data_IF_217751554319
#
_entry.id   IF_217751554319
#
_cell.length_a   1.000
_cell.length_b   1.000
_cell.length_c   1.000
_cell.angle_alpha   90.00
_cell.angle_beta   90.00
_cell.angle_gamma   90.00
#
_symmetry.space_group_name_H-M   'P 1'
#
loop_
_entity.id
_entity.type
_entity.pdbx_description
1 polymer ?
#
# COMPACT_ATOMS: atom_id res chain seq x y z
N UNK A 1 -60.46 23.51 9.72
CA UNK A 1 -59.57 22.97 10.83
C UNK A 1 -58.10 21.76 10.77
N UNK A 2 -58.88 20.96 9.97
CA UNK A 2 -57.72 20.03 10.21
C UNK A 2 -55.88 20.45 9.00
N UNK A 3 -56.26 20.95 8.31
CA UNK A 3 -55.40 21.39 7.71
C UNK A 3 -54.38 22.31 8.40
N UNK A 4 -55.04 23.40 8.94
CA UNK A 4 -54.04 24.16 10.10
C UNK A 4 -53.45 22.99 11.58
N UNK A 5 -54.03 22.47 11.72
CA UNK A 5 -53.57 21.37 12.86
C UNK A 5 -52.14 20.39 12.27
N UNK A 6 -52.75 20.10 10.86
CA UNK A 6 -51.55 19.19 10.30
C UNK A 6 -50.52 20.53 10.22
N UNK A 7 -50.45 21.45 9.60
CA UNK A 7 -48.77 22.55 9.96
C UNK A 7 -48.74 22.58 11.44
N UNK A 8 -49.38 22.89 12.09
CA UNK A 8 -48.78 23.05 13.90
C UNK A 8 -48.29 21.59 14.37
N UNK A 9 -48.66 20.10 14.25
CA UNK A 9 -47.94 19.49 14.35
C UNK A 9 -47.01 18.63 13.64
N UNK A 10 -46.91 19.16 12.67
CA UNK A 10 -45.70 18.78 11.45
C UNK A 10 -44.69 20.04 11.52
N UNK A 11 -44.28 21.63 12.21
CA UNK A 11 -44.30 21.92 13.00
C UNK A 11 -43.46 21.79 13.89
N UNK A 12 -44.01 21.11 15.09
CA UNK A 12 -43.29 20.91 16.62
C UNK A 12 -42.97 19.86 16.11
N UNK A 13 -43.32 18.22 15.43
CA UNK A 13 -42.12 17.85 14.92
C UNK A 13 -40.63 17.99 14.17
N UNK A 14 -41.12 19.25 13.57
CA UNK A 14 -39.77 20.02 12.82
C UNK A 14 -38.80 20.41 13.76
N UNK A 15 -39.65 21.10 15.34
CA UNK A 15 -38.62 21.80 16.23
C UNK A 15 -37.98 21.16 16.95
N UNK A 16 -38.44 19.20 17.50
CA UNK A 16 -38.43 18.52 18.27
C UNK A 16 -37.17 17.65 17.39
N UNK A 17 -37.17 17.84 15.91
CA UNK A 17 -35.72 17.04 15.33
C UNK A 17 -34.86 18.06 15.01
N UNK A 18 -35.21 19.49 15.05
CA UNK A 18 -34.26 20.53 15.44
C UNK A 18 -33.53 20.32 16.55
N UNK A 19 -33.81 20.17 17.82
CA UNK A 19 -33.72 20.33 19.12
C UNK A 19 -32.97 18.45 19.01
N UNK A 20 -33.29 18.13 18.62
CA UNK A 20 -32.79 16.13 18.96
C UNK A 20 -31.18 16.88 17.82
N UNK A 21 -31.63 17.27 16.88
CA UNK A 21 -30.20 16.86 15.92
C UNK A 21 -28.94 18.12 16.56
N UNK A 22 -30.04 19.01 17.51
CA UNK A 22 -28.98 19.81 18.14
C UNK A 22 -28.54 19.44 19.68
N UNK A 23 -28.44 18.62 20.11
CA UNK A 23 -28.35 18.31 21.85
C UNK A 23 -27.48 16.91 21.02
N UNK A 24 -28.02 16.03 19.80
CA UNK A 24 -26.71 15.27 19.10
C UNK A 24 -25.61 15.77 18.50
N UNK A 25 -25.27 17.19 18.36
CA UNK A 25 -24.18 17.68 17.58
C UNK A 25 -23.82 17.90 18.82
N UNK A 26 -24.60 18.68 20.17
CA UNK A 26 -23.69 18.93 21.05
C UNK A 26 -22.94 18.36 21.94
N UNK A 27 -23.61 17.08 22.04
CA UNK A 27 -23.29 16.11 23.36
C UNK A 27 -22.03 15.02 22.34
N UNK A 28 -22.38 15.17 20.83
CA UNK A 28 -21.25 14.17 20.40
C UNK A 28 -20.09 14.76 19.67
N UNK A 29 -20.27 15.89 19.32
CA UNK A 29 -19.27 16.78 18.42
C UNK A 29 -18.03 17.43 19.74
N UNK A 30 -17.99 17.21 20.96
CA UNK A 30 -16.75 17.43 21.69
C UNK A 30 -16.35 16.28 21.91
N UNK A 31 -16.69 14.68 22.07
CA UNK A 31 -16.63 13.52 21.73
C UNK A 31 -15.83 13.21 21.19
N UNK A 32 -15.83 13.78 19.43
CA UNK A 32 -14.79 13.53 18.25
C UNK A 32 -13.75 14.18 18.60
N UNK A 33 -12.14 13.80 18.39
CA UNK A 33 -10.93 13.84 18.26
C UNK A 33 -10.57 14.26 16.88
N UNK A 34 -10.67 15.59 16.99
CA UNK A 34 -10.20 16.02 15.31
C UNK A 34 -9.18 17.09 15.56
N UNK A 35 -9.13 17.64 14.41
CA UNK A 35 -7.87 18.37 14.30
C UNK A 35 -8.58 19.73 14.13
N UNK A 36 -7.93 20.83 14.50
CA UNK A 36 -8.78 22.52 14.51
C UNK A 36 -8.98 22.44 13.04
N UNK A 37 -9.98 22.80 12.19
CA UNK A 37 -9.96 23.83 11.19
C UNK A 37 -8.48 24.53 10.72
N UNK A 38 -8.12 25.28 11.50
CA UNK A 38 -6.95 25.86 11.11
C UNK A 38 -5.57 24.80 10.77
N UNK A 39 -5.55 23.70 11.81
CA UNK A 39 -4.58 22.40 11.17
C UNK A 39 -4.45 22.03 10.48
N UNK A 40 -5.84 21.88 10.42
CA UNK A 40 -6.50 20.83 9.28
C UNK A 40 -6.07 21.87 7.68
N UNK A 41 -6.45 22.75 7.57
CA UNK A 41 -5.82 23.74 6.32
C UNK A 41 -4.46 23.84 6.16
N UNK A 42 -3.69 23.72 7.32
CA UNK A 42 -2.13 23.78 6.96
C UNK A 42 -1.70 22.88 6.50
N UNK A 43 -2.13 21.90 7.23
CA UNK A 43 -2.17 20.82 6.38
C UNK A 43 -2.17 20.34 5.18
N UNK A 44 -3.13 20.83 4.88
CA UNK A 44 -3.48 20.35 3.04
C UNK A 44 -3.14 21.37 2.19
N UNK A 45 -2.29 22.73 3.01
CA UNK A 45 -1.94 23.44 2.13
C UNK A 45 -0.36 22.83 1.67
N UNK A 46 0.25 22.67 2.90
CA UNK A 46 1.28 22.06 2.98
C UNK A 46 2.13 20.97 1.78
N UNK A 47 1.06 19.95 2.32
CA UNK A 47 0.92 18.37 1.63
C UNK A 47 0.70 18.60 0.12
N UNK A 48 -0.71 19.92 -0.33
CA UNK A 48 -1.38 20.02 -1.54
C UNK A 48 -0.01 20.79 -2.14
N UNK A 49 0.62 21.61 -1.68
CA UNK A 49 1.88 22.81 -2.24
C UNK A 49 3.07 21.61 -3.01
N UNK A 50 3.12 20.51 -1.97
CA UNK A 50 4.59 19.73 -2.80
C UNK A 50 4.17 18.92 -3.31
N UNK A 51 3.15 18.21 -3.37
CA UNK A 51 1.91 17.45 -4.37
C UNK A 51 2.38 18.39 -6.01
N UNK A 52 1.51 19.14 -5.98
CA UNK A 52 1.31 20.28 -7.33
C UNK A 52 3.10 20.65 -7.70
N UNK A 53 4.25 20.89 -6.84
CA UNK A 53 5.34 20.70 -7.38
C UNK A 53 5.99 19.62 -8.29
N UNK A 54 5.33 18.46 -7.70
CA UNK A 54 6.14 17.03 -8.23
C UNK A 54 5.20 17.11 -9.42
N UNK A 55 4.19 17.20 -9.81
CA UNK A 55 3.02 16.72 -10.60
C UNK A 55 3.34 18.13 -12.07
N UNK A 56 3.99 19.32 -11.40
CA UNK A 56 4.44 20.28 -12.55
C UNK A 56 6.03 20.04 -13.54
N UNK A 57 6.71 19.26 -12.52
CA UNK A 57 8.17 18.99 -12.84
C UNK A 57 8.20 17.46 -13.36
N UNK A 58 7.00 16.77 -13.48
CA UNK A 58 6.77 15.18 -13.76
C UNK A 58 5.56 15.06 -14.66
N UNK A 59 5.79 14.70 -15.75
CA UNK A 59 4.52 14.30 -16.84
C UNK A 59 4.30 12.95 -16.49
N UNK A 60 5.05 12.34 -16.49
CA UNK A 60 5.55 10.90 -16.71
C UNK A 60 3.92 10.29 -15.86
N UNK A 61 3.61 8.68 -15.97
CA UNK A 61 2.89 8.19 -15.34
C UNK A 61 4.36 7.54 -13.85
N UNK A 62 3.94 8.10 -12.41
CA UNK A 62 4.42 7.52 -11.28
C UNK A 62 3.30 7.22 -10.50
N UNK A 63 4.13 6.17 -9.19
CA UNK A 63 3.22 6.42 -8.25
C UNK A 63 3.85 7.54 -6.79
N UNK A 64 3.22 7.71 -5.83
CA UNK A 64 3.79 8.61 -4.66
C UNK A 64 3.57 7.70 -3.12
N UNK A 65 4.45 7.90 -2.20
CA UNK A 65 3.94 7.16 -1.07
C UNK A 65 4.69 8.26 -0.16
N UNK A 66 4.21 8.08 1.05
CA UNK A 66 4.86 8.78 2.04
C UNK A 66 4.87 7.99 3.30
N UNK A 67 5.82 8.03 4.32
CA UNK A 67 6.55 7.17 5.72
C UNK A 67 5.31 8.19 6.68
N UNK A 68 4.42 9.00 6.80
CA UNK A 68 3.63 9.52 7.98
C UNK A 68 1.99 8.74 7.72
N UNK A 69 1.04 9.26 8.56
CA UNK A 69 -0.06 8.83 8.57
C UNK A 69 -0.70 10.37 8.70
N UNK A 70 -1.69 10.86 7.74
CA UNK A 70 -2.49 11.61 7.83
C UNK A 70 -4.57 10.49 8.10
N UNK A 71 -4.43 10.33 6.71
CA UNK A 71 -5.68 9.45 6.72
C UNK A 71 -5.50 8.63 5.87
N UNK A 72 -6.54 7.43 5.80
CA UNK A 72 -6.20 6.27 4.75
C UNK A 72 -5.98 6.90 3.37
N UNK A 73 -6.61 7.31 2.88
CA UNK A 73 -7.21 7.58 1.30
C UNK A 73 -6.73 8.63 1.20
N UNK A 74 -5.51 9.43 1.20
CA UNK A 74 -5.11 10.50 1.21
C UNK A 74 -4.49 10.80 -0.17
N UNK A 75 -4.06 9.92 -0.87
CA UNK A 75 -4.39 9.20 -2.39
C UNK A 75 -5.75 9.76 -3.58
N UNK A 76 -6.72 9.89 -2.69
CA UNK A 76 -7.91 10.31 -3.06
C UNK A 76 -8.02 12.01 -3.01
N UNK A 77 -7.68 11.97 -2.01
CA UNK A 77 -7.90 13.58 -1.34
C UNK A 77 -7.17 14.10 -2.41
N UNK A 78 -5.61 13.95 -2.69
CA UNK A 78 -5.21 14.92 -3.54
C UNK A 78 -4.90 14.50 -4.88
N UNK A 79 -5.79 13.78 -4.90
CA UNK A 79 -5.48 13.13 -6.49
C UNK A 79 -4.36 13.28 -7.11
N UNK A 80 -3.41 11.69 -6.20
CA UNK A 80 -2.32 11.68 -6.80
C UNK A 80 -2.55 9.82 -6.77
N UNK A 81 -1.52 8.92 -7.68
CA UNK A 81 -1.31 7.66 -7.50
C UNK A 81 -1.22 7.38 -6.65
N UNK A 82 -1.09 6.95 -5.37
CA UNK A 82 -0.92 5.73 -4.09
C UNK A 82 -1.28 4.26 -4.08
N UNK A 83 -0.03 3.80 -3.06
CA UNK A 83 -0.62 2.32 -2.70
C UNK A 83 -1.93 2.21 -1.59
N UNK A 84 -1.62 3.16 -0.83
CA UNK A 84 -2.24 3.38 0.76
C UNK A 84 -4.02 3.40 -0.05
N UNK A 85 -4.56 2.45 0.60
CA UNK A 85 -6.17 2.42 0.23
C UNK A 85 -6.90 1.76 1.04
N UNK A 86 -7.93 2.86 1.78
CA UNK A 86 -8.93 2.13 2.69
C UNK A 86 -10.35 2.10 2.24
N UNK A 87 -11.41 0.65 1.74
CA UNK A 87 -12.14 1.12 1.21
C UNK A 87 -13.23 -0.65 1.93
N UNK A 88 -14.59 -0.33 2.40
CA UNK A 88 -15.27 -1.58 2.64
C UNK A 88 -15.23 -2.12 1.93
N UNK A 89 -15.79 -1.84 0.88
CA UNK A 89 -16.31 -2.81 -0.78
C UNK A 89 -14.65 -2.71 -1.40
N UNK A 90 -13.38 -3.06 -1.08
CA UNK A 90 -12.12 -3.53 -2.03
C UNK A 90 -12.59 -4.96 -1.84
N UNK A 91 -12.02 -5.79 -2.74
CA UNK A 91 -11.36 -6.97 -2.74
C UNK A 91 -10.65 -7.20 -1.99
N UNK A 92 -10.37 -8.60 -1.35
CA UNK A 92 -9.87 -9.41 0.00
C UNK A 92 -8.49 -9.55 -0.93
N UNK A 93 -8.42 -9.92 -1.90
CA UNK A 93 -6.87 -10.47 -2.71
C UNK A 93 -6.14 -9.49 -2.99
N UNK A 94 -6.58 -7.91 -2.73
CA UNK A 94 -5.86 -7.09 -3.15
C UNK A 94 -5.23 -6.84 -2.05
N UNK A 95 -5.59 -6.84 -0.99
CA UNK A 95 -4.60 -6.53 0.25
C UNK A 95 -3.78 -7.97 0.78
N UNK A 96 -4.41 -9.11 0.61
CA UNK A 96 -3.43 -10.00 0.02
C UNK A 96 -2.18 -10.09 -1.00
N UNK A 97 -2.62 -9.48 -1.61
CA UNK A 97 -1.23 -9.45 -2.40
C UNK A 97 -0.52 -8.26 -1.70
N UNK A 98 -1.02 -7.27 -1.35
CA UNK A 98 0.00 -5.91 -0.51
C UNK A 98 0.71 -6.81 0.61
N UNK A 99 -0.27 -7.73 1.47
CA UNK A 99 0.67 -8.20 2.39
C UNK A 99 1.73 -9.38 1.83
N UNK A 100 1.61 -9.70 0.95
CA UNK A 100 2.65 -10.76 0.63
C UNK A 100 3.85 -10.00 -0.16
N UNK A 101 3.48 -8.56 -0.62
CA UNK A 101 4.59 -7.84 -0.29
C UNK A 101 5.19 -6.42 0.87
N UNK A 102 4.62 -7.27 1.65
CA UNK A 102 5.42 -6.58 3.07
C UNK A 102 4.60 -5.55 3.52
N UNK A 103 3.31 -5.48 3.08
CA UNK A 103 2.48 -4.16 3.74
C UNK A 103 1.85 -5.02 4.98
N UNK A 104 1.16 -3.95 5.87
CA UNK A 104 0.64 -3.94 6.63
C UNK A 104 -0.93 -4.21 5.52
N UNK A 105 -1.77 -5.34 6.39
CA UNK A 105 -2.90 -5.61 5.65
C UNK A 105 -3.65 -5.83 7.20
N UNK A 106 -4.78 -5.03 7.45
CA UNK A 106 -6.02 -5.49 8.47
C UNK A 106 -7.16 -5.46 8.19
N UNK A 107 -7.08 -6.56 6.84
CA UNK A 107 -8.56 -6.67 6.19
C UNK A 107 -9.57 -5.94 5.36
N UNK A 108 -9.24 -4.83 6.01
CA UNK A 108 -10.24 -3.79 5.58
C UNK A 108 -9.56 -2.54 4.81
N UNK A 109 -7.98 -2.81 4.83
CA UNK A 109 -7.20 -1.73 4.19
C UNK A 109 -5.32 -2.24 4.43
N UNK A 110 -5.20 -1.54 3.08
CA UNK A 110 -3.37 -1.92 3.18
C UNK A 110 -2.86 -0.28 2.82
N UNK A 111 -1.81 -0.43 3.38
CA UNK A 111 -1.34 1.31 3.73
C UNK A 111 0.40 1.22 3.56
N UNK A 112 1.16 1.94 3.01
CA UNK A 112 2.43 1.78 2.87
C UNK A 112 3.21 1.86 4.03
N UNK A 113 2.89 3.29 5.10
CA UNK A 113 2.97 3.18 6.56
C UNK A 113 4.57 3.55 6.42
N UNK A 114 5.05 2.88 7.06
CA UNK A 114 6.99 3.38 7.28
C UNK A 114 7.57 2.70 5.98
N UNK A 115 6.85 2.26 4.98
CA UNK A 115 7.41 1.67 3.85
C UNK A 115 7.34 0.11 3.36
N UNK A 116 7.27 -0.47 2.19
CA UNK A 116 7.95 -1.60 2.07
C UNK A 116 9.33 -1.95 1.39
N UNK A 117 10.36 -2.91 0.52
CA UNK A 117 11.29 -2.73 0.07
C UNK A 117 11.53 -2.05 -1.33
N UNK A 118 12.88 -1.81 -1.23
CA UNK A 118 13.25 -1.20 -2.47
C UNK A 118 12.99 -1.46 -3.65
N UNK A 119 12.78 -2.80 -3.80
CA UNK A 119 12.42 -4.00 -4.87
C UNK A 119 10.81 -3.67 -5.46
N UNK A 120 9.98 -3.46 -3.93
CA UNK A 120 8.62 -3.95 -4.00
C UNK A 120 8.07 -2.15 -4.12
N UNK A 121 8.70 -1.17 -3.99
CA UNK A 121 8.43 0.26 -4.45
C UNK A 121 8.49 0.79 -6.11
N UNK A 122 9.85 0.15 -6.58
CA UNK A 122 10.28 -0.21 -7.75
C UNK A 122 9.22 -0.77 -8.88
N UNK A 123 8.94 -1.71 -8.47
CA UNK A 123 8.18 -2.80 -9.05
C UNK A 123 6.95 -2.02 -9.74
N UNK A 124 5.95 -1.54 -7.97
CA UNK A 124 5.13 -0.87 -8.46
C UNK A 124 4.99 0.73 -8.54
N UNK A 125 5.92 1.05 -8.97
CA UNK A 125 6.55 2.19 -9.42
C UNK A 125 6.27 3.84 -8.38
N UNK A 126 6.50 3.27 -7.00
CA UNK A 126 6.94 4.35 -6.74
C UNK A 126 8.45 5.14 -6.51
N UNK A 127 7.71 6.29 -7.61
CA UNK A 127 8.94 6.92 -7.64
C UNK A 127 9.16 8.52 -6.89
N UNK A 128 8.15 8.90 -5.94
CA UNK A 128 8.18 9.44 -5.35
C UNK A 128 8.19 9.15 -3.61
N UNK A 129 8.74 9.48 -2.99
CA UNK A 129 8.47 9.49 -0.89
C UNK A 129 8.67 10.53 -0.47
N UNK A 130 7.82 11.15 0.19
CA UNK A 130 7.76 12.07 1.08
C UNK A 130 7.65 11.75 2.38
N UNK A 131 8.60 12.27 3.26
CA UNK A 131 8.98 11.44 4.41
C UNK A 131 9.07 13.17 5.52
N UNK A 132 8.76 13.15 6.96
CA UNK A 132 8.88 13.68 7.92
C UNK A 132 10.47 13.85 7.90
N UNK A 133 11.09 12.92 8.07
CA UNK A 133 12.60 12.69 8.06
C UNK A 133 13.52 13.15 7.63
N UNK A 134 14.59 13.73 7.39
CA UNK A 134 15.76 13.98 6.40
C UNK A 134 16.66 12.95 6.25
N UNK A 135 16.26 11.70 6.29
CA UNK A 135 17.08 10.29 6.08
C UNK A 135 16.05 9.42 5.88
N UNK A 136 16.04 8.65 4.84
CA UNK A 136 15.73 7.18 4.82
C UNK A 136 16.56 6.10 4.61
N UNK A 137 16.47 5.04 5.21
CA UNK A 137 17.14 3.96 5.25
C UNK A 137 17.19 3.55 3.48
N UNK A 138 16.54 4.31 2.30
CA UNK A 138 16.21 3.35 1.02
C UNK A 138 17.40 4.16 0.19
N UNK A 139 18.08 3.77 -1.09
CA UNK A 139 19.08 4.55 -1.79
C UNK A 139 18.40 5.45 -2.60
N UNK A 140 17.40 5.98 -1.86
CA UNK A 140 16.80 7.61 -2.80
C UNK A 140 17.40 8.55 -3.02
N UNK A 141 17.14 9.21 -3.68
CA UNK A 141 18.37 10.63 -3.68
C UNK A 141 16.85 11.64 -3.03
N UNK A 142 17.71 12.43 -2.28
CA UNK A 142 16.63 13.84 -1.32
C UNK A 142 16.90 14.66 -2.40
N UNK A 143 15.65 14.92 -3.37
CA UNK A 143 15.47 15.69 -4.34
C UNK A 143 15.09 17.61 -4.12
N UNK A 144 14.35 17.63 -2.78
CA UNK A 144 14.28 19.07 -1.93
C UNK A 144 13.63 18.65 -0.30
N UNK A 145 13.41 20.05 -0.11
CA UNK A 145 12.98 19.55 1.33
C UNK A 145 12.16 21.19 1.82
N UNK A 146 10.25 20.91 2.13
CA UNK A 146 9.66 21.94 2.05
C UNK A 146 8.62 21.35 3.41
N UNK A 147 8.48 22.83 4.16
CA UNK A 147 7.50 22.54 5.09
C UNK A 147 7.36 21.70 6.05
N UNK A 148 9.13 21.21 6.51
CA UNK A 148 9.38 19.75 7.36
C UNK A 148 9.09 18.64 6.14
N UNK A 149 8.83 18.41 5.34
CA UNK A 149 8.47 17.28 4.67
C UNK A 149 10.10 16.94 3.56
N UNK A 150 10.70 16.05 3.55
CA UNK A 150 11.83 15.29 2.87
C UNK A 150 11.31 15.21 1.57
N UNK A 151 11.49 15.65 0.53
CA UNK A 151 10.74 14.57 -1.10
C UNK A 151 11.85 13.40 -1.53
N UNK A 152 12.30 12.63 -1.53
CA UNK A 152 13.09 11.30 -1.96
C UNK A 152 12.30 11.36 -3.79
N UNK A 153 13.36 10.57 -4.18
CA UNK A 153 12.88 10.42 -6.10
C UNK A 153 13.83 8.65 -5.45
N UNK A 154 13.12 7.88 -5.73
CA UNK A 154 13.26 6.45 -6.24
C UNK A 154 14.28 6.02 -7.59
N UNK A 155 15.36 6.24 -7.57
CA UNK A 155 15.94 6.05 -9.04
C UNK A 155 15.36 4.78 -10.03
N UNK A 156 14.84 3.73 -9.52
CA UNK A 156 14.79 2.43 -9.88
C UNK A 156 13.22 2.17 -9.91
N UNK A 157 12.49 3.50 -9.93
CA UNK A 157 10.99 3.07 -10.23
C UNK A 157 10.60 2.69 -11.98
N UNK A 158 10.17 1.72 -11.53
CA UNK A 158 9.62 1.12 -13.40
C UNK A 158 8.22 2.22 -13.20
N UNK A 159 7.39 1.79 -14.52
CA UNK A 159 6.13 2.31 -14.95
C UNK A 159 5.17 1.01 -14.46
N UNK A 160 4.01 1.43 -14.40
CA UNK A 160 2.81 0.31 -13.88
C UNK A 160 2.99 -0.79 -15.05
N UNK A 161 3.89 -0.92 -16.34
CA UNK A 161 3.69 -2.01 -17.09
C UNK A 161 4.89 -2.83 -17.33
N UNK A 162 5.13 -3.58 -17.37
CA UNK A 162 6.46 -4.22 -17.47
C UNK A 162 6.10 -5.54 -18.60
N UNK A 163 7.48 -5.80 -19.23
CA UNK A 163 7.48 -7.09 -19.93
C UNK A 163 8.43 -8.06 -18.81
N UNK A 164 7.74 -9.51 -18.82
CA UNK A 164 8.28 -10.45 -18.11
C UNK A 164 8.48 -11.78 -18.45
N UNK A 165 9.39 -12.59 -17.98
CA UNK A 165 9.21 -14.19 -18.94
C UNK A 165 8.42 -14.74 -18.37
N UNK A 166 7.69 -16.22 -19.26
CA UNK A 166 7.14 -16.86 -19.16
C UNK A 166 6.98 -17.51 -17.46
N UNK A 167 8.36 -17.27 -16.71
CA UNK A 167 7.99 -18.00 -15.73
C UNK A 167 7.14 -17.48 -14.91
N UNK A 168 6.90 -16.13 -14.97
CA UNK A 168 5.94 -15.21 -13.72
C UNK A 168 4.73 -16.23 -13.77
N UNK A 169 4.22 -16.87 -14.74
CA UNK A 169 2.78 -17.12 -14.88
C UNK A 169 2.91 -18.48 -13.97
N UNK A 170 4.26 -19.09 -13.70
CA UNK A 170 4.12 -20.44 -12.83
C UNK A 170 4.51 -20.26 -11.35
N UNK A 171 4.30 -18.80 -10.98
CA UNK A 171 5.32 -18.48 -9.77
C UNK A 171 4.18 -18.62 -8.82
N UNK A 172 4.90 -19.44 -7.39
CA UNK A 172 3.51 -19.62 -6.52
C UNK A 172 4.17 -18.68 -5.08
N UNK A 173 2.60 -17.58 -4.95
CA UNK A 173 2.39 -16.38 -3.93
C UNK A 173 2.46 -17.35 -2.47
N UNK A 174 2.22 -18.30 -2.06
CA UNK A 174 2.05 -19.44 -1.17
C UNK A 174 3.09 -19.20 -0.20
N UNK A 175 4.72 -18.79 -0.69
CA UNK A 175 5.44 -18.55 0.25
C UNK A 175 5.51 -17.27 1.48
N UNK A 176 6.02 -18.58 2.69
CA UNK A 176 5.66 -17.38 3.73
C UNK A 176 6.95 -16.69 4.28
N UNK A 177 8.17 -17.02 3.91
CA UNK A 177 8.97 -15.85 3.98
C UNK A 177 9.32 -14.83 2.90
N UNK A 178 8.91 -13.59 3.18
CA UNK A 178 8.39 -12.55 2.23
C UNK A 178 9.44 -11.92 1.55
N UNK A 179 10.66 -12.18 1.82
CA UNK A 179 11.98 -11.79 1.07
C UNK A 179 12.06 -12.65 0.26
N UNK A 180 11.94 -14.30 0.30
CA UNK A 180 12.58 -15.49 -0.50
C UNK A 180 11.14 -15.30 -1.72
N UNK A 181 10.15 -15.12 -1.02
CA UNK A 181 8.54 -14.39 -2.30
C UNK A 181 9.01 -13.48 -2.99
N UNK A 182 9.96 -12.87 -2.66
CA UNK A 182 10.42 -11.30 -3.79
C UNK A 182 11.97 -11.88 -4.46
N UNK A 183 12.68 -12.55 -3.83
CA UNK A 183 13.60 -13.02 -4.90
C UNK A 183 12.61 -14.15 -5.87
N UNK A 184 11.98 -14.95 -5.72
CA UNK A 184 11.09 -15.54 -6.26
C UNK A 184 10.47 -14.59 -7.73
N UNK A 185 9.71 -13.73 -7.22
CA UNK A 185 8.98 -12.30 -7.86
C UNK A 185 9.97 -11.89 -8.84
N UNK A 186 10.92 -11.58 -8.28
CA UNK A 186 12.22 -10.91 -9.55
C UNK A 186 12.81 -11.50 -10.12
N UNK A 187 13.32 -13.11 -9.80
CA UNK A 187 13.73 -14.02 -10.79
C UNK A 187 12.22 -14.57 -11.54
N UNK A 188 11.52 -14.61 -11.69
CA UNK A 188 10.06 -14.89 -12.41
C UNK A 188 10.11 -13.84 -13.42
N UNK A 189 9.92 -12.57 -13.49
CA UNK A 189 10.29 -11.53 -14.08
C UNK A 189 11.04 -11.58 -14.94
N UNK A 190 12.50 -12.22 -14.45
CA UNK A 190 13.41 -11.64 -15.53
C UNK A 190 14.29 -13.07 -16.41
N UNK A 191 13.48 -14.54 -15.62
CA UNK A 191 13.33 -15.49 -15.72
C UNK A 191 15.02 -15.96 -15.37
N UNK A 192 15.63 -15.14 -14.49
CA UNK A 192 16.68 -16.03 -14.67
C UNK A 192 17.01 -15.78 -12.43
N UNK A 193 17.95 -16.31 -12.30
CA UNK A 193 18.32 -16.24 -10.88
C UNK A 193 18.34 -14.98 -10.22
N UNK A 194 17.51 -14.30 -9.07
CA UNK A 194 17.44 -12.54 -8.63
C UNK A 194 17.72 -13.57 -7.15
N UNK A 195 18.84 -12.80 -6.43
CA UNK A 195 19.13 -12.92 -5.21
C UNK A 195 18.76 -11.15 -4.69
N UNK A 196 18.39 -10.57 -4.70
CA UNK A 196 18.00 -8.98 -4.24
C UNK A 196 17.70 -9.16 -2.09
N UNK A 197 17.94 -9.80 -1.93
CA UNK A 197 17.69 -10.20 -0.51
C UNK A 197 18.43 -11.65 -0.25
N UNK A 198 19.36 -11.34 0.81
CA UNK A 198 20.40 -12.33 1.21
C UNK A 198 20.44 -12.49 2.81
N UNK A 199 20.05 -13.79 3.24
CA UNK A 199 19.70 -14.35 4.66
C UNK A 199 20.54 -13.71 5.43
N UNK A 200 20.23 -12.85 6.62
CA UNK A 200 21.23 -12.53 7.39
C UNK A 200 21.63 -13.78 8.35
N UNK A 201 22.01 -13.96 9.28
CA UNK A 201 22.63 -15.14 10.35
C UNK A 201 21.98 -14.81 11.60
N UNK A 202 21.58 -15.76 12.39
CA UNK A 202 21.23 -15.07 13.67
C UNK A 202 22.11 -16.19 15.10
N UNK A 203 23.19 -14.92 15.46
CA UNK A 203 24.09 -15.55 16.31
C UNK A 203 23.44 -16.44 17.77
N UNK A 204 22.82 -15.34 18.16
CA UNK A 204 22.09 -15.64 19.28
C UNK A 204 20.82 -15.04 19.70
N UNK A 205 19.80 -15.79 20.64
CA UNK A 205 18.47 -15.48 20.60
C UNK A 205 18.46 -16.06 21.74
N UNK A 206 18.28 -14.73 22.75
CA UNK A 206 18.45 -14.58 24.26
C UNK A 206 16.59 -14.18 24.74
N UNK A 207 16.68 -14.64 26.00
CA UNK A 207 15.17 -14.61 26.42
C UNK A 207 15.26 -14.55 27.94
N UNK A 208 14.33 -13.19 28.65
CA UNK A 208 14.86 -12.87 29.64
C UNK A 208 13.15 -12.81 30.09
N UNK A 209 12.69 -13.38 31.59
CA UNK A 209 11.77 -13.31 32.12
C UNK A 209 10.62 -14.05 31.59
N UNK A 210 11.41 -15.09 30.52
CA UNK A 210 10.16 -15.95 29.45
C UNK A 210 10.20 -17.57 29.82
N UNK A 211 8.71 -18.16 29.70
CA UNK A 211 8.92 -19.45 29.38
C UNK A 211 8.37 -19.87 28.11
N UNK A 212 9.27 -20.47 27.61
CA UNK A 212 8.72 -20.90 25.87
C UNK A 212 7.95 -22.24 26.26
N UNK A 213 7.03 -22.46 25.21
CA UNK A 213 6.29 -23.33 25.26
C UNK A 213 5.85 -23.77 23.32
N UNK A 214 5.76 -24.67 22.86
CA UNK A 214 5.77 -25.31 21.60
C UNK A 214 4.22 -25.18 21.69
N UNK A 215 3.85 -24.73 20.55
CA UNK A 215 1.96 -24.57 20.53
C UNK A 215 1.79 -25.49 19.19
N UNK A 216 1.93 -25.54 17.89
CA UNK A 216 2.45 -26.10 16.75
C UNK A 216 3.45 -26.24 16.15
N UNK A 217 3.51 -26.59 14.83
CA UNK A 217 4.56 -26.82 14.13
C UNK A 217 5.46 -25.72 13.44
N UNK A 218 4.86 -24.35 13.52
CA UNK A 218 5.09 -22.72 13.14
C UNK A 218 4.97 -22.19 14.35
N UNK A 219 4.08 -22.41 15.37
CA UNK A 219 4.48 -21.21 16.35
C UNK A 219 4.63 -21.37 17.73
N UNK A 220 5.76 -20.45 18.22
CA UNK A 220 6.01 -20.72 19.78
C UNK A 220 5.56 -20.03 20.70
N UNK A 221 4.66 -20.21 21.92
CA UNK A 221 4.31 -18.97 23.12
C UNK A 221 5.57 -19.11 23.71
N UNK A 222 5.71 -18.10 23.91
CA UNK A 222 6.63 -17.23 25.41
C UNK A 222 5.55 -16.34 26.03
N UNK A 223 5.37 -17.18 27.76
CA UNK A 223 4.96 -16.60 28.96
C UNK A 223 5.97 -15.43 29.77
N UNK A 224 5.10 -14.84 29.97
CA UNK A 224 5.94 -13.98 31.66
C UNK A 224 6.10 -14.99 32.68
N UNK A 225 7.20 -15.00 33.26
CA UNK A 225 7.61 -15.78 34.37
C UNK A 225 7.21 -15.00 35.49
N UNK A 226 7.34 -13.65 35.83
CA UNK A 226 6.86 -12.65 36.83
C UNK A 226 6.06 -11.79 35.93
N UNK A 227 5.01 -11.39 36.27
CA UNK A 227 4.11 -10.88 35.30
C UNK A 227 4.52 -8.95 35.13
N UNK A 228 5.03 -8.26 36.17
CA UNK A 228 5.32 -7.29 36.70
C UNK A 228 6.83 -7.05 36.03
N UNK A 229 7.49 -7.66 35.72
CA UNK A 229 8.94 -7.19 35.46
C UNK A 229 8.71 -7.09 33.71
N UNK A 230 9.73 -6.77 33.18
CA UNK A 230 10.12 -6.88 31.52
C UNK A 230 10.36 -8.48 31.12
N UNK A 231 9.80 -8.12 29.92
CA UNK A 231 10.40 -9.42 29.54
C UNK A 231 10.27 -9.45 28.18
N UNK A 232 11.47 -10.10 27.25
CA UNK A 232 11.57 -9.71 26.40
C UNK A 232 12.42 -11.43 25.29
N UNK A 233 12.20 -11.06 24.00
CA UNK A 233 13.29 -12.21 23.01
C UNK A 233 14.01 -10.76 22.68
N UNK A 234 15.10 -11.05 22.42
CA UNK A 234 16.43 -10.39 21.75
C UNK A 234 17.30 -11.31 20.75
N UNK A 235 17.48 -10.82 19.38
CA UNK A 235 18.15 -11.51 18.63
C UNK A 235 19.61 -10.80 18.07
N UNK A 236 20.41 -11.34 18.29
CA UNK A 236 21.44 -10.90 18.03
C UNK A 236 22.02 -11.31 16.16
N UNK A 237 22.27 -9.99 15.90
CA UNK A 237 22.20 -10.44 14.02
C UNK A 237 23.99 -9.49 13.79
N UNK A 238 25.17 -10.77 13.78
CA UNK A 238 26.14 -10.21 13.45
C UNK A 238 26.00 -9.47 12.00
N UNK A 239 26.56 -8.20 11.87
CA UNK A 239 26.67 -7.69 10.42
C UNK A 239 28.03 -7.99 9.48
N UNK A 240 27.25 -8.69 8.75
CA UNK A 240 27.85 -9.42 7.38
C UNK A 240 28.17 -8.94 6.14
N UNK A 241 27.20 -7.30 6.32
CA UNK A 241 26.87 -6.76 4.76
C UNK A 241 26.92 -5.36 5.38
N UNK A 242 27.35 -4.37 4.58
CA UNK A 242 27.03 -3.19 4.68
C UNK A 242 26.17 -2.76 3.96
N UNK A 243 25.43 -3.66 2.90
CA UNK A 243 23.60 -3.48 2.98
C UNK A 243 22.88 -3.06 4.18
N UNK A 244 21.39 -3.04 3.62
CA UNK A 244 20.37 -2.60 4.96
C UNK A 244 19.62 -3.72 5.43
N UNK A 245 19.84 -3.90 6.71
CA UNK A 245 19.14 -4.86 7.05
C UNK A 245 17.71 -4.81 7.43
N UNK A 246 16.50 -5.95 6.97
CA UNK A 246 15.41 -5.89 7.47
C UNK A 246 14.47 -7.10 8.26
N UNK A 247 13.60 -7.01 8.86
CA UNK A 247 12.96 -7.95 9.34
C UNK A 247 11.88 -8.27 9.22
N UNK A 248 11.22 -9.16 9.38
CA UNK A 248 9.75 -9.80 9.59
C UNK A 248 9.43 -10.92 10.38
N UNK A 249 8.17 -10.74 11.37
CA UNK A 249 7.76 -11.82 12.45
C UNK A 249 6.72 -12.23 12.06
N UNK A 250 6.15 -13.31 11.59
CA UNK A 250 5.58 -13.49 11.86
C UNK A 250 4.47 -14.25 13.22
N UNK A 251 3.25 -13.73 13.37
CA UNK A 251 2.42 -14.38 14.53
C UNK A 251 0.99 -14.56 13.62
N UNK A 252 0.34 -15.43 14.86
CA UNK A 252 -1.11 -16.06 14.39
C UNK A 252 -2.55 -14.73 14.31
N UNK A 253 -1.73 -13.70 15.29
CA UNK A 253 -3.53 -12.96 15.16
C UNK A 253 -2.26 -11.34 16.12
N UNK A 254 -3.11 -10.52 16.04
CA UNK A 254 -2.51 -8.71 16.75
C UNK A 254 -2.69 -9.70 18.22
N UNK A 255 -1.37 -8.68 18.65
CA UNK A 255 -0.93 -8.79 20.17
C UNK A 255 -0.04 -7.71 20.48
N UNK A 256 0.49 -7.25 21.55
CA UNK A 256 1.00 -5.82 21.50
C UNK A 256 2.46 -6.52 22.52
N UNK A 257 3.08 -6.35 21.74
CA UNK A 257 4.85 -5.97 21.76
C UNK A 257 5.35 -4.88 21.48
N UNK A 258 6.28 -4.40 21.69
CA UNK A 258 7.23 -3.21 21.41
C UNK A 258 8.54 -3.86 20.72
N UNK A 259 9.12 -3.13 19.69
CA UNK A 259 10.18 -3.39 19.31
C UNK A 259 11.35 -2.73 19.51
N UNK A 260 12.70 -2.96 19.52
CA UNK A 260 13.88 -2.28 20.24
C UNK A 260 14.95 -2.76 19.11
N UNK A 261 15.42 -1.75 18.24
CA UNK A 261 16.93 -2.00 17.75
C UNK A 261 18.02 -0.97 18.52
N UNK A 262 18.56 -1.98 18.84
CA UNK A 262 19.63 -1.49 19.85
C UNK A 262 19.22 -0.93 20.86
N UNK A 263 19.41 0.31 21.18
CA UNK A 263 18.75 1.43 22.59
C UNK A 263 17.70 1.92 21.66
N UNK A 264 16.88 2.19 20.28
CA UNK A 264 16.12 2.79 19.60
C UNK A 264 14.74 2.20 19.85
N UNK A 265 13.94 2.76 20.40
CA UNK A 265 12.81 2.37 20.46
C UNK A 265 11.81 2.61 19.43
N UNK A 266 11.53 1.22 18.61
CA UNK A 266 10.64 1.59 17.38
C UNK A 266 9.13 1.55 17.78
N UNK A 267 8.81 1.64 18.50
CA UNK A 267 6.98 1.44 18.94
C UNK A 267 6.89 0.28 19.09
N UNK A 268 5.29 0.24 19.16
CA UNK A 268 4.65 -1.06 19.21
C UNK A 268 4.40 -1.58 17.48
N UNK A 269 4.49 -3.20 17.99
CA UNK A 269 4.28 -3.72 16.84
C UNK A 269 3.28 -4.75 16.74
N UNK A 270 3.22 -6.18 15.86
CA UNK A 270 1.78 -6.88 15.94
C UNK A 270 0.27 -6.35 16.01
N UNK A 271 0.44 -4.75 15.42
CA UNK A 271 -0.86 -4.16 15.99
C UNK A 271 -1.27 -3.64 14.32
N UNK A 272 -2.36 -3.11 14.36
CA UNK A 272 -3.51 -2.70 12.80
C UNK A 272 -2.47 -2.07 12.56
N UNK A 273 -1.70 -0.96 12.49
CA UNK A 273 -0.79 0.29 11.89
C UNK A 273 0.37 -0.41 12.30
N UNK A 274 0.90 -1.60 12.79
CA UNK A 274 2.45 -2.00 12.73
C UNK A 274 2.61 -3.10 12.32
N UNK A 275 2.65 -3.76 11.22
CA UNK A 275 2.78 -5.28 11.24
C UNK A 275 3.64 -5.45 9.79
N UNK A 276 4.22 -4.92 9.26
CA UNK A 276 4.68 -4.73 7.72
C UNK A 276 6.49 -5.27 8.13
N UNK A 277 7.13 -5.82 7.19
CA UNK A 277 8.41 -5.67 6.82
C UNK A 277 8.66 -3.81 7.79
N UNK A 278 10.03 -4.40 8.28
CA UNK A 278 10.46 -3.66 9.52
C UNK A 278 11.75 -3.33 8.46
N UNK A 279 12.71 -1.54 8.11
CA UNK A 279 13.41 -1.32 7.76
C UNK A 279 14.12 -1.51 9.43
N UNK A 280 15.67 -2.25 9.62
CA UNK A 280 16.52 -2.30 10.59
C UNK A 280 17.82 -1.77 10.48
N UNK A 281 18.00 -1.08 9.39
CA UNK A 281 18.77 0.22 9.25
C UNK A 281 19.98 -0.15 8.58
N UNK A 282 20.84 0.50 8.02
CA UNK A 282 22.51 0.28 7.93
C UNK A 282 23.13 0.22 9.12
N UNK A 283 23.78 -1.09 9.13
CA UNK A 283 25.03 -0.73 10.19
C UNK A 283 26.39 -0.91 9.81
N UNK A 284 27.27 -0.83 10.96
CA UNK A 284 28.90 -0.79 10.80
C UNK A 284 29.19 -2.52 10.70
N UNK A 285 29.85 -2.86 9.08
CA UNK A 285 30.58 -4.20 9.35
C UNK A 285 31.36 -4.77 10.52
N UNK A 286 30.77 -5.91 11.00
CA UNK A 286 31.40 -6.67 12.07
C UNK A 286 30.97 -6.12 13.30
N UNK A 287 29.73 -5.27 13.34
CA UNK A 287 29.40 -4.88 14.87
C UNK A 287 28.29 -6.01 14.61
N UNK A 288 27.70 -5.96 16.23
CA UNK A 288 25.96 -6.86 16.17
C UNK A 288 24.89 -5.82 16.40
N UNK A 289 23.80 -6.00 15.71
CA UNK A 289 22.99 -5.31 16.20
C UNK A 289 21.81 -6.36 16.92
N UNK A 290 20.57 -5.71 18.08
CA UNK A 290 20.56 -6.33 19.00
C UNK A 290 19.10 -5.97 18.59
N UNK A 291 17.60 -6.66 18.24
CA UNK A 291 16.83 -6.71 17.77
C UNK A 291 15.71 -7.19 18.98
N UNK A 292 15.27 -6.33 19.64
CA UNK A 292 14.43 -7.05 20.79
C UNK A 292 12.83 -6.62 20.64
N UNK A 293 12.10 -7.90 21.35
CA UNK A 293 10.92 -7.75 20.90
C UNK A 293 10.29 -7.46 23.00
N UNK A 294 9.60 -6.44 23.56
CA UNK A 294 9.82 -6.87 24.67
C UNK A 294 7.49 -7.10 24.54
N UNK A 295 7.50 -7.68 25.58
CA UNK A 295 6.26 -8.49 25.61
C UNK A 295 5.48 -7.18 26.70
N UNK A 296 4.08 -6.59 26.23
CA UNK A 296 3.44 -5.69 26.80
C UNK A 296 1.99 -6.55 27.19
N UNK A 297 2.27 -7.76 27.19
CA UNK A 297 0.36 -8.66 27.75
C UNK A 297 1.79 -9.75 28.32
N UNK A 298 0.79 -10.62 28.95
CA UNK A 298 1.43 -11.78 29.60
C UNK A 298 1.98 -12.80 29.02
N UNK A 299 1.34 -12.51 27.57
CA UNK A 299 2.29 -13.92 26.49
C UNK A 299 2.14 -13.39 24.87
N UNK A 300 3.11 -13.94 24.07
CA UNK A 300 3.01 -13.55 22.91
C UNK A 300 3.33 -15.08 22.11
N UNK A 301 2.93 -14.79 20.81
CA UNK A 301 2.63 -15.86 19.76
C UNK A 301 3.70 -15.63 18.66
N UNK A 302 4.74 -15.86 18.66
CA UNK A 302 5.52 -15.55 17.86
C UNK A 302 5.68 -17.22 16.16
N UNK A 303 5.36 -16.93 15.07
CA UNK A 303 5.90 -17.68 14.49
C UNK A 303 7.19 -17.86 13.53
N UNK A 304 7.42 -18.07 12.36
CA UNK A 304 8.68 -18.00 11.80
C UNK A 304 9.05 -16.37 12.37
N UNK A 305 10.50 -16.20 12.14
CA UNK A 305 11.20 -14.65 11.90
C UNK A 305 12.31 -14.75 10.77
N UNK A 306 12.46 -13.62 10.17
CA UNK A 306 12.74 -13.49 9.24
C UNK A 306 13.90 -12.25 8.95
N UNK A 307 15.19 -12.30 8.48
CA UNK A 307 16.10 -11.21 9.14
C UNK A 307 16.98 -11.51 7.40
N UNK A 308 16.98 -10.51 6.86
CA UNK A 308 17.81 -10.59 5.44
C UNK A 308 18.30 -9.22 5.44
N UNK A 309 19.09 -8.42 4.20
CA UNK A 309 20.34 -7.85 3.36
C UNK A 309 19.36 -7.02 2.49
N UNK A 310 19.17 -6.14 2.04
CA UNK A 310 18.49 -5.63 0.75
C UNK A 310 19.49 -5.63 -0.08
N UNK A 311 19.61 -6.06 -1.08
CA UNK A 311 21.09 -6.01 -1.34
C UNK A 311 20.83 -4.84 -2.64
N UNK A 312 21.46 -3.82 -2.32
CA UNK A 312 20.97 -2.60 -4.09
C UNK A 312 21.78 -2.81 -4.85
N UNK A 313 22.74 -3.36 -5.09
CA UNK A 313 23.37 -3.81 -6.30
C UNK A 313 22.96 -5.02 -6.91
N UNK A 314 22.43 -5.56 -6.73
CA UNK A 314 21.43 -6.87 -7.07
C UNK A 314 20.17 -6.26 -7.72
N UNK A 315 19.53 -5.25 -6.86
CA UNK A 315 18.38 -4.78 -7.37
C UNK A 315 18.24 -3.74 -8.53
N UNK A 316 19.85 -3.11 -8.63
CA UNK A 316 19.73 -2.34 -9.45
C UNK A 316 20.27 -2.83 -10.90
N UNK A 317 20.89 -4.09 -10.80
CA UNK A 317 21.15 -5.35 -11.98
C UNK A 317 19.72 -5.25 -12.52
N UNK A 318 19.12 -6.04 -11.25
CA UNK A 318 17.47 -6.45 -11.73
C UNK A 318 17.52 -5.43 -12.33
N UNK A 319 17.05 -3.85 -12.30
CA UNK A 319 16.05 -2.87 -12.82
C UNK A 319 16.68 -2.88 -14.36
N UNK A 320 17.89 -3.05 -14.36
CA UNK A 320 18.61 -2.78 -15.72
C UNK A 320 18.27 -3.36 -16.47
N UNK A 321 17.63 -4.85 -16.48
CA UNK A 321 17.43 -6.18 -17.10
C UNK A 321 15.99 -5.63 -17.31
N UNK A 322 14.65 -5.11 -16.12
CA UNK A 322 13.62 -4.94 -16.59
C UNK A 322 13.15 -3.81 -17.29
N UNK A 323 14.31 -2.57 -16.84
CA UNK A 323 13.82 -1.64 -17.88
C UNK A 323 13.60 -1.59 -19.18
N UNK A 324 14.18 -2.07 -19.60
CA UNK A 324 14.47 -2.38 -20.92
C UNK A 324 13.15 -2.65 -21.68
N UNK A 325 12.17 -3.33 -20.40
CA UNK A 325 10.84 -3.91 -21.07
C UNK A 325 10.03 -3.14 -20.70
N UNK A 326 10.47 -2.16 -19.99
CA UNK A 326 9.52 -1.08 -19.27
C UNK A 326 8.62 -0.11 -19.80
N UNK A 327 7.15 -0.37 -19.54
CA UNK A 327 6.41 0.85 -20.17
C UNK A 327 6.70 1.91 -20.04
N UNK A 328 6.13 3.37 -20.92
CA UNK A 328 6.29 4.22 -21.05
C UNK A 328 4.88 5.04 -21.17
N UNK A 329 3.69 5.11 -20.03
CA UNK A 329 2.58 5.73 -19.76
C UNK A 329 2.29 7.00 -19.62
N UNK A 330 1.84 7.30 -20.22
CA UNK A 330 0.81 9.32 -20.28
C UNK A 330 -0.38 8.62 -19.43
N UNK A 331 -1.26 9.91 -18.80
CA UNK A 331 -2.11 9.75 -18.53
C UNK A 331 -3.01 10.98 -19.27
N UNK A 332 -3.81 10.05 -20.13
CA UNK A 332 -5.02 10.76 -21.23
C UNK A 332 -5.94 11.50 -20.25
N UNK A 333 -6.79 10.58 -19.40
CA UNK A 333 -7.53 11.27 -18.12
C UNK A 333 -7.29 10.34 -16.91
N UNK A 334 -8.49 10.29 -15.76
CA UNK A 334 -8.41 9.81 -14.85
C UNK A 334 -8.83 8.03 -14.72
N UNK A 335 -9.01 8.03 -16.43
CA UNK A 335 -9.73 6.71 -16.47
C UNK A 335 -8.67 5.72 -17.99
N UNK A 336 -8.00 6.99 -18.19
CA UNK A 336 -7.12 6.31 -19.58
C UNK A 336 -5.86 6.29 -19.75
N UNK A 337 -5.22 5.69 -20.23
CA UNK A 337 -3.65 5.55 -19.99
C UNK A 337 -3.59 5.11 -21.41
N UNK A 338 -2.50 5.76 -21.98
CA UNK A 338 -1.80 5.60 -23.53
C UNK A 338 -0.26 5.14 -23.21
N UNK A 339 0.26 4.25 -23.68
CA UNK A 339 1.96 4.31 -23.79
C UNK A 339 2.25 3.28 -24.97
N UNK A 340 3.76 3.14 -24.69
CA UNK A 340 4.44 2.18 -25.87
C UNK A 340 5.40 1.19 -24.73
N UNK A 341 5.21 -0.38 -25.09
CA UNK A 341 6.31 -0.87 -24.48
C UNK A 341 7.55 -1.56 -26.24
N UNK A 342 8.82 -1.56 -25.34
CA UNK A 342 9.36 -3.28 -26.45
C UNK A 342 9.85 -3.94 -25.73
N UNK A 343 9.28 -5.26 -26.15
CA UNK A 343 9.41 -6.17 -25.93
C UNK A 343 10.34 -7.25 -25.71
N UNK A 344 11.57 -7.32 -25.34
CA UNK A 344 12.66 -8.06 -25.42
C UNK A 344 12.19 -9.64 -25.82
N UNK A 345 13.12 -10.84 -26.38
CA UNK A 345 13.17 -11.44 -26.70
C UNK A 345 13.28 -12.41 -25.08
N UNK A 346 12.20 -13.49 -24.91
CA UNK A 346 12.21 -14.20 -23.64
C UNK A 346 11.08 -13.28 -22.80
N UNK A 347 10.60 -12.50 -23.05
CA UNK A 347 9.68 -11.48 -22.19
C UNK A 347 8.40 -11.44 -22.64
N UNK A 348 7.60 -12.82 -22.86
CA UNK A 348 6.51 -13.13 -23.90
C UNK A 348 5.07 -12.53 -23.16
N UNK A 349 5.60 -11.73 -22.25
CA UNK A 349 4.03 -11.41 -20.74
C UNK A 349 4.24 -9.91 -20.35
N UNK A 350 3.41 -9.35 -20.70
CA UNK A 350 2.88 -8.24 -20.39
C UNK A 350 2.28 -7.93 -18.68
N UNK A 351 3.31 -7.82 -17.41
CA UNK A 351 2.72 -7.62 -16.38
C UNK A 351 2.20 -5.63 -16.30
N UNK A 352 1.10 -5.99 -15.51
CA UNK A 352 0.62 -4.74 -15.31
C UNK A 352 0.44 -4.49 -13.65
N UNK A 353 0.92 -3.17 -13.06
CA UNK A 353 0.56 -3.97 -11.74
C UNK A 353 -0.45 -2.41 -11.07
N UNK A 354 -1.33 -3.20 -11.80
CA UNK A 354 -3.21 -2.38 -11.90
C UNK A 354 -3.96 -3.63 -10.93
N UNK A 355 -5.12 -3.25 -9.98
CA UNK A 355 -5.72 -4.49 -10.16
C UNK A 355 -6.34 -5.33 -10.70
N UNK A 356 -6.29 -6.46 -11.39
CA UNK A 356 -7.53 -7.10 -12.08
C UNK A 356 -9.25 -6.58 -11.75
N UNK A 357 -9.92 -6.21 -13.00
CA UNK A 357 -11.16 -5.96 -12.80
C UNK A 357 -11.35 -6.06 -14.45
N UNK A 358 -12.79 -6.36 -14.23
CA UNK A 358 -13.47 -6.56 -15.84
C UNK A 358 -13.78 -5.37 -16.81
N UNK A 359 -13.80 -4.29 -15.54
CA UNK A 359 -13.99 -2.62 -16.73
C UNK A 359 -13.21 -2.06 -17.02
N UNK A 360 -11.38 -3.22 -16.82
CA UNK A 360 -10.86 -2.11 -18.07
C UNK A 360 -10.83 -3.17 -19.33
N UNK A 361 -11.28 -1.79 -20.45
CA UNK A 361 -10.81 -2.17 -22.22
C UNK A 361 -9.55 -2.11 -22.40
N UNK A 362 -8.66 -2.81 -23.18
CA UNK A 362 -6.94 -2.93 -22.89
C UNK A 362 -6.94 -3.10 -24.71
N UNK A 363 -6.25 -2.28 -25.36
CA UNK A 363 -5.74 -2.74 -26.69
C UNK A 363 -4.39 -2.67 -26.65
N UNK A 364 -3.94 -3.81 -27.67
CA UNK A 364 -3.00 -3.89 -27.96
C UNK A 364 -2.69 -4.02 -29.31
N UNK A 365 -1.83 -2.68 -30.20
CA UNK A 365 -1.98 -2.13 -31.46
C UNK A 365 -2.99 -2.35 -32.25
N UNK A 366 -3.70 -1.35 -31.61
CA UNK A 366 -5.84 -1.04 -31.93
C UNK A 366 -6.76 -2.45 -32.00
N UNK A 367 -5.52 -4.02 -31.81
CA UNK A 367 -6.67 -4.82 -31.32
C UNK A 367 -6.98 -5.15 -29.93
N UNK A 368 -8.05 -5.45 -29.45
CA UNK A 368 -8.54 -5.97 -27.98
C UNK A 368 -8.31 -7.26 -27.68
N UNK A 369 -7.64 -6.86 -26.22
CA UNK A 369 -7.48 -7.90 -25.62
C UNK A 369 -7.99 -7.96 -24.19
N UNK A 370 -8.07 -9.42 -23.64
CA UNK A 370 -8.66 -9.69 -22.42
C UNK A 370 -7.14 -9.88 -21.41
N UNK A 371 -7.03 -8.96 -20.20
CA UNK A 371 -6.25 -9.35 -19.70
C UNK A 371 -6.99 -10.85 -18.70
N UNK A 372 -5.95 -11.11 -17.83
CA UNK A 372 -6.40 -12.22 -16.86
C UNK A 372 -5.52 -11.86 -15.53
N UNK A 373 -5.83 -12.33 -14.60
CA UNK A 373 -5.32 -12.17 -13.21
C UNK A 373 -4.26 -13.09 -12.83
N UNK A 374 -2.83 -12.21 -12.48
CA UNK A 374 -2.03 -13.00 -12.03
C UNK A 374 -1.02 -12.87 -10.63
N UNK A 375 -0.60 -13.61 -9.57
CA UNK A 375 -0.02 -13.02 -8.11
C UNK A 375 -1.71 -13.04 -7.37
N UNK A 376 -2.32 -13.64 -7.87
CA UNK A 376 -3.55 -13.57 -6.92
C UNK A 376 -4.17 -11.82 -7.11
N UNK A 377 -3.69 -11.04 -7.95
CA UNK A 377 -4.16 -9.33 -8.12
C UNK A 377 -4.38 -8.65 -9.07
N UNK A 378 -3.22 -9.02 -9.62
CA UNK A 378 -2.42 -8.20 -10.50
C UNK A 378 -3.18 -8.18 -12.18
N UNK A 379 -2.86 -7.56 -13.46
CA UNK A 379 -3.08 -8.02 -14.36
C UNK A 379 -1.94 -8.26 -15.77
N UNK A 380 -2.23 -9.36 -16.13
CA UNK A 380 -1.24 -10.11 -17.13
C UNK A 380 -1.95 -10.61 -18.55
N UNK A 381 -0.93 -10.01 -20.05
CA UNK A 381 -1.59 -10.12 -20.87
C UNK A 381 -0.34 -10.68 -21.78
N UNK A 382 -0.81 -11.79 -22.27
CA UNK A 382 0.28 -12.42 -23.56
C UNK A 382 1.02 -10.98 -24.43
N UNK A 383 1.94 -11.33 -24.63
CA UNK A 383 2.45 -10.44 -25.90
C UNK A 383 4.11 -11.19 -26.51
N UNK A 384 3.71 -10.68 -28.01
CA UNK A 384 4.89 -10.98 -28.72
C UNK A 384 6.22 -9.65 -28.59
N UNK A 385 7.59 -10.44 -28.79
CA UNK A 385 8.55 -8.97 -28.55
C UNK A 385 8.35 -8.12 -30.11
N UNK A 386 9.19 -6.84 -29.44
CA UNK A 386 8.55 -6.05 -30.23
C UNK A 386 8.35 -4.59 -29.90
N UNK A 387 7.83 -3.82 -30.36
CA UNK A 387 7.43 -2.53 -30.06
C UNK A 387 5.80 -2.93 -30.26
N UNK A 388 5.40 -1.96 -28.81
CA UNK A 388 3.74 -2.29 -29.30
C UNK A 388 3.44 -0.77 -28.51
N UNK A 389 1.95 -0.69 -29.32
CA UNK A 389 1.03 0.74 -28.59
C UNK A 389 -0.10 0.12 -27.60
N UNK A 390 0.05 0.73 -26.52
CA UNK A 390 -1.12 0.45 -25.76
C UNK A 390 -2.21 1.53 -24.79
N UNK A 391 -3.52 1.34 -25.20
CA UNK A 391 -4.42 1.73 -24.45
C UNK A 391 -5.08 1.56 -23.62
N UNK A 392 -5.24 1.57 -22.68
CA UNK A 392 -6.05 1.26 -21.29
C UNK A 392 -7.11 2.04 -21.05
N UNK A 393 -8.37 1.78 -20.97
CA UNK A 393 -9.47 2.93 -20.77
C UNK A 393 -10.15 1.73 -19.44
N UNK A 394 -10.24 2.59 -17.97
CA UNK A 394 -11.41 1.90 -17.55
C UNK A 394 -12.66 2.49 -17.87
N UNK A 395 -14.21 1.42 -17.00
CA UNK A 395 -14.98 2.21 -17.24
C UNK A 395 -16.00 1.36 -16.49
N UNK A 396 -16.65 2.11 -15.81
CA UNK A 396 -16.93 1.05 -14.43
C UNK A 396 -18.02 0.24 -14.95
N UNK A 397 -17.85 -1.12 -14.13
CA UNK A 397 -19.83 -1.96 -14.32
C UNK A 397 -20.95 -1.01 -14.24
N UNK A 398 -21.44 -1.27 -15.22
CA UNK A 398 -23.19 -0.84 -15.24
C UNK A 398 -23.10 0.99 -15.29
N UNK A 399 -21.81 1.81 -15.66
CA UNK A 399 -22.11 2.89 -16.13
C UNK A 399 -22.59 3.61 -17.27
N UNK A 400 -22.89 2.72 -18.07
CA UNK A 400 -23.81 2.80 -19.33
C UNK A 400 -25.24 2.87 -18.77
N UNK A 401 -25.48 1.60 -17.86
CA UNK A 401 -26.63 1.23 -17.77
C UNK A 401 -27.29 2.45 -16.68
N UNK A 402 -26.63 3.34 -15.58
CA UNK A 402 -26.66 4.17 -14.97
C UNK A 402 -27.31 5.57 -15.43
N UNK A 403 -26.40 5.15 -16.44
CA UNK A 403 -26.77 7.19 -17.74
C UNK A 403 -27.97 6.62 -18.29
N UNK A 404 -29.01 5.60 -19.08
CA UNK A 404 -29.72 5.16 -19.68
C UNK A 404 -31.08 5.61 -18.42
N UNK A 405 -30.49 4.58 -16.97
CA UNK A 405 -31.88 5.09 -15.92
C UNK A 405 -32.07 6.71 -15.75
N UNK A 406 -30.91 7.26 -15.59
CA UNK A 406 -31.01 8.46 -15.19
C UNK A 406 -31.36 9.45 -16.33
N UNK A 407 -31.12 9.03 -17.35
CA UNK A 407 -31.94 10.11 -18.39
C UNK A 407 -33.54 9.55 -18.53
N UNK A 408 -33.58 8.42 -18.76
CA UNK A 408 -35.22 7.90 -18.41
C UNK A 408 -35.82 8.72 -17.13
N UNK A 409 -35.50 8.27 -15.62
CA UNK A 409 -35.70 9.37 -14.86
C UNK A 409 -35.97 10.85 -15.11
N UNK A 410 -35.13 11.20 -15.82
CA UNK A 410 -35.28 12.95 -16.00
C UNK A 410 -36.33 13.40 -16.94
N UNK A 411 -36.12 11.96 -18.11
CA UNK A 411 -37.38 12.29 -18.81
C UNK A 411 -38.59 12.44 -18.02
N UNK A 412 -39.16 11.19 -17.35
CA UNK A 412 -40.36 11.00 -16.80
C UNK A 412 -40.49 12.09 -15.51
N UNK A 413 -39.50 12.64 -14.71
CA UNK A 413 -39.36 13.43 -14.13
C UNK A 413 -40.02 15.57 -15.01
N UNK A 414 -39.55 15.40 -15.74
CA UNK A 414 -39.70 16.41 -16.78
C UNK A 414 -41.33 16.40 -17.31
N UNK A 415 -41.97 15.44 -17.69
CA UNK A 415 -43.32 14.89 -18.24
C UNK A 415 -44.34 15.16 -16.69
N UNK A 416 -43.65 14.80 -15.56
CA UNK A 416 -44.73 14.89 -14.59
C UNK A 416 -44.70 15.96 -14.20
N UNK A 417 -43.73 17.41 -14.24
CA UNK A 417 -43.75 18.62 -14.40
C UNK A 417 -44.82 19.58 -15.73
N UNK A 418 -44.46 19.03 -16.90
CA UNK A 418 -45.62 19.72 -17.67
C UNK A 418 -47.27 19.17 -17.10
N UNK A 419 -47.49 18.09 -17.06
CA UNK A 419 -48.42 17.30 -16.66
C UNK A 419 -49.16 18.07 -15.62
N UNK A 420 -48.72 18.54 -14.29
CA UNK A 420 -48.88 19.21 -13.68
C UNK A 420 -49.24 20.83 -13.54
N UNK A 421 -48.43 21.33 -14.73
CA UNK A 421 -48.82 22.52 -14.95
C UNK A 421 -49.81 22.44 -15.99
N UNK A 422 -50.16 21.70 -16.98
CA UNK A 422 -51.19 21.77 -17.34
C UNK A 422 -52.54 21.43 -16.56
N UNK A 423 -52.89 21.00 -15.37
CA UNK A 423 -53.86 20.79 -14.64
C UNK A 423 -53.60 22.32 -13.54
N UNK A 424 -53.36 23.10 -14.09
CA UNK A 424 -53.60 24.38 -13.38
C UNK A 424 -53.95 25.01 -14.88
#
# INVERSE_FOLDING_TARGET
LRKKQCIYISFLLGMIQLLDLSVNIYTAYPKLDGASMSQFKEEINDYGNILSKIKNQDNSFYRIEKTFRRTHNDALQFQYNGLSHYSSVEKVYIFDFMEKLGFRNNGNWAFYNNGSTTFVDSLLGVKYLISQFDTIGKPYLKKNEENGFAIFQNPYALNIGIGASKYISQLNMEEKDLFLLQNKLASAITGEREEIFIKAEIKEIKKENLKEIQIDEENKKYKKIKKDEEAYIEFVIPIEKEDMLMAYFRAPDLQKAEIYINQDNKGDYFNRYRWDIIDLGNHELGKEVHVKIILKEEELILGDYYFYYEIISSIENWFEKVWKSNCQFIKSSSSHLIGTVFIEEGKENLLLTIPFEKAWKIKIDNQKVNPKMILGAIMYIPISPGNHNLELVYVPQGAYIGVIISLVSIILYIFMIFKKNQKK
#
